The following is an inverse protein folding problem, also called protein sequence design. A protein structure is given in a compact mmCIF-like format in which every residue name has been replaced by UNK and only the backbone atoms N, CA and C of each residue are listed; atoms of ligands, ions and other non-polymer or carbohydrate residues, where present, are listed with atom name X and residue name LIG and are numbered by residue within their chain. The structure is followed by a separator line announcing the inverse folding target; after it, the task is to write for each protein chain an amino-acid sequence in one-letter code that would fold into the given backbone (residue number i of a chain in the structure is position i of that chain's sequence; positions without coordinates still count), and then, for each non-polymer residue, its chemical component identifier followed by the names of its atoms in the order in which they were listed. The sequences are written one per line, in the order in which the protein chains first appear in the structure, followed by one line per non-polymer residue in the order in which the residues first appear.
data_IF_278304523435
#
_entry.id   IF_278304523435
#
_cell.length_a   1.000
_cell.length_b   1.000
_cell.length_c   1.000
_cell.angle_alpha   90.00
_cell.angle_beta   90.00
_cell.angle_gamma   90.00
#
_symmetry.space_group_name_H-M   'P 1'
#
loop_
_entity.id
_entity.type
_entity.pdbx_description
1 polymer ?
#
# COMPACT_ATOMS: atom_id res chain seq x y z
N UNK A 1 2.74 17.78 -35.86
CA UNK A 1 1.59 18.24 -35.00
C UNK A 1 0.80 16.98 -34.15
N UNK A 2 1.86 16.52 -32.92
CA UNK A 2 1.58 15.08 -32.03
C UNK A 2 1.38 15.47 -31.14
N UNK A 3 -0.04 15.77 -31.13
CA UNK A 3 -1.10 15.47 -30.06
C UNK A 3 -0.71 14.31 -29.30
N UNK A 4 0.10 14.37 -27.96
CA UNK A 4 0.49 13.89 -26.71
C UNK A 4 -1.34 13.41 -26.38
N UNK A 5 -1.88 12.24 -26.73
CA UNK A 5 -3.46 12.05 -26.21
C UNK A 5 -2.69 12.30 -24.78
N UNK A 6 -3.75 13.05 -23.64
CA UNK A 6 -4.10 13.71 -22.33
C UNK A 6 -4.13 11.88 -22.11
N UNK A 7 -3.83 10.91 -21.36
CA UNK A 7 -4.13 9.94 -20.89
C UNK A 7 -4.58 10.48 -19.50
N UNK A 8 -5.70 11.07 -19.18
CA UNK A 8 -5.87 11.38 -18.13
C UNK A 8 -7.17 11.37 -17.91
N UNK A 9 -7.78 10.16 -18.11
CA UNK A 9 -9.09 9.36 -17.70
C UNK A 9 -9.11 7.80 -18.01
N UNK A 10 -8.21 7.19 -18.88
CA UNK A 10 -8.30 5.77 -18.78
C UNK A 10 -8.21 4.88 -17.28
N UNK A 11 -9.43 3.46 -17.57
CA UNK A 11 -8.85 2.91 -16.82
C UNK A 11 -7.57 2.18 -16.57
N UNK A 12 -7.61 1.85 -15.25
CA UNK A 12 -6.28 1.25 -14.44
C UNK A 12 -6.29 -0.47 -15.78
N UNK A 13 -7.65 -0.92 -15.84
CA UNK A 13 -7.80 -2.62 -16.58
C UNK A 13 -7.18 -1.59 -17.70
N UNK A 14 -6.72 -0.83 -18.72
CA UNK A 14 -6.58 -1.28 -20.27
C UNK A 14 -5.00 -0.74 -20.01
N UNK A 15 -4.22 -0.55 -19.35
CA UNK A 15 -2.60 -0.79 -18.97
C UNK A 15 -2.07 -2.11 -18.87
N UNK A 16 -2.96 -2.82 -17.85
CA UNK A 16 -2.76 -3.96 -17.53
C UNK A 16 -2.77 -5.10 -18.52
N UNK A 17 -1.61 -6.29 -18.34
CA UNK A 17 -1.10 -7.01 -19.23
C UNK A 17 -2.62 -8.52 -18.88
N UNK A 18 -2.78 -9.21 -20.15
CA UNK A 18 -3.37 -10.03 -19.85
C UNK A 18 -2.92 -11.50 -19.55
N UNK A 19 -3.70 -11.92 -18.11
CA UNK A 19 -3.62 -13.16 -17.72
C UNK A 19 -3.00 -14.17 -18.41
N UNK A 20 -1.57 -15.06 -17.89
CA UNK A 20 -0.76 -15.82 -18.58
C UNK A 20 -1.09 -17.84 -17.17
N UNK A 21 -1.61 -18.69 -18.08
CA UNK A 21 -1.78 -19.80 -17.39
C UNK A 21 -0.68 -19.76 -15.87
N UNK A 22 0.46 -19.75 -16.38
CA UNK A 22 1.48 -19.56 -15.05
C UNK A 22 1.16 -18.27 -13.52
N UNK A 23 0.78 -17.08 -14.33
CA UNK A 23 0.07 -16.73 -13.44
C UNK A 23 -0.72 -16.62 -12.80
N UNK A 24 -1.82 -17.49 -13.04
CA UNK A 24 -2.48 -17.89 -12.55
C UNK A 24 -2.75 -18.46 -11.79
N UNK A 25 -1.45 -19.36 -11.79
CA UNK A 25 -1.04 -20.60 -10.79
C UNK A 25 -0.71 -19.88 -9.45
N UNK A 26 -0.28 -18.25 -9.83
CA UNK A 26 0.28 -17.97 -8.25
C UNK A 26 -1.49 -17.21 -7.37
N UNK A 27 -1.11 -18.01 -5.92
CA UNK A 27 -2.40 -17.86 -5.21
C UNK A 27 -1.89 -16.58 -4.56
N UNK A 28 -0.86 -16.23 -4.36
CA UNK A 28 -0.45 -15.33 -3.24
C UNK A 28 0.86 -14.63 -3.52
N UNK A 29 1.18 -13.35 -3.07
CA UNK A 29 2.69 -12.78 -3.13
C UNK A 29 3.69 -13.45 -1.87
N UNK A 30 2.89 -14.09 -1.35
CA UNK A 30 3.78 -14.53 -0.13
C UNK A 30 5.58 -15.53 -0.74
N UNK A 31 6.14 -14.96 -0.14
CA UNK A 31 8.04 -15.04 -0.68
C UNK A 31 8.17 -15.02 -1.81
N UNK A 32 7.43 -14.17 -2.68
CA UNK A 32 7.42 -13.35 -4.12
C UNK A 32 7.49 -12.03 -3.83
N UNK A 33 7.52 -11.16 -2.42
CA UNK A 33 7.40 -9.96 -2.07
C UNK A 33 8.23 -8.82 -3.11
N UNK A 34 9.69 -9.79 -3.12
CA UNK A 34 10.85 -8.57 -3.71
C UNK A 34 10.40 -8.15 -5.30
N UNK A 35 9.80 -9.11 -5.76
CA UNK A 35 9.38 -9.32 -7.37
C UNK A 35 7.92 -8.00 -7.30
N UNK A 36 7.33 -7.54 -7.01
CA UNK A 36 6.13 -6.88 -6.88
C UNK A 36 6.02 -5.69 -5.62
N UNK A 37 7.68 -5.21 -5.17
CA UNK A 37 8.27 -3.94 -4.33
C UNK A 37 7.60 -3.08 -4.70
N UNK A 38 7.64 -2.58 -6.25
CA UNK A 38 7.60 -1.36 -6.57
C UNK A 38 6.01 -0.72 -6.42
N UNK A 39 5.14 -1.78 -6.83
CA UNK A 39 3.73 -1.79 -6.64
C UNK A 39 3.52 -2.13 -5.25
N UNK A 40 3.69 -2.59 -3.93
CA UNK A 40 3.65 -2.68 -3.02
C UNK A 40 4.06 -0.88 -2.42
N UNK A 41 5.20 -0.17 -2.41
CA UNK A 41 5.28 0.94 -2.41
C UNK A 41 5.00 1.75 -2.93
N UNK A 42 3.92 1.57 -4.16
CA UNK A 42 3.24 2.95 -5.07
C UNK A 42 1.85 3.05 -3.85
N UNK A 43 1.97 1.42 -3.64
CA UNK A 43 -0.08 1.99 -2.22
C UNK A 43 0.19 2.45 -1.24
N UNK A 44 1.34 1.56 -0.63
CA UNK A 44 1.94 2.01 0.56
C UNK A 44 2.33 3.52 0.89
N UNK A 45 3.16 3.77 -0.05
CA UNK A 45 3.10 5.55 -0.13
C UNK A 45 2.33 6.23 0.06
N UNK A 46 1.87 5.98 -1.07
CA UNK A 46 -0.07 6.47 -1.04
C UNK A 46 -0.90 6.95 -0.06
N UNK A 47 -0.70 5.45 1.22
CA UNK A 47 -1.84 5.42 2.61
C UNK A 47 -0.74 6.80 3.11
N UNK A 48 0.18 6.20 3.32
CA UNK A 48 1.28 7.06 4.29
C UNK A 48 1.05 8.54 3.82
N UNK A 49 1.22 8.90 2.85
CA UNK A 49 1.63 10.56 2.36
C UNK A 49 -0.19 11.19 2.78
N UNK A 50 -1.02 10.38 2.16
CA UNK A 50 -2.44 10.77 2.44
C UNK A 50 -2.98 11.07 4.11
N UNK A 51 -2.41 9.91 4.71
CA UNK A 51 -2.36 10.16 5.75
C UNK A 51 -2.08 11.06 7.04
N UNK A 52 -0.63 11.17 6.77
CA UNK A 52 0.58 12.36 6.71
C UNK A 52 -0.12 13.83 6.38
N UNK A 53 0.03 13.85 5.03
CA UNK A 53 -0.40 15.01 4.87
C UNK A 53 -1.87 15.84 4.55
N UNK A 54 -2.96 14.68 4.25
CA UNK A 54 -4.17 15.24 4.15
C UNK A 54 -5.04 14.39 5.19
N UNK A 55 -4.98 13.64 6.10
CA UNK A 55 -5.73 13.11 6.95
C UNK A 55 -5.50 12.02 8.07
N UNK A 56 -5.25 12.59 8.99
CA UNK A 56 -4.74 12.10 9.93
C UNK A 56 -5.64 11.64 11.25
N UNK A 57 -6.98 11.38 10.82
CA UNK A 57 -8.24 10.41 10.88
C UNK A 57 -8.26 9.33 10.10
N UNK A 58 -7.27 9.24 9.27
CA UNK A 58 -7.45 7.84 8.47
C UNK A 58 -7.47 6.85 9.36
N UNK A 59 -8.26 5.24 8.94
CA UNK A 59 -8.37 4.39 9.73
C UNK A 59 -7.79 3.19 8.88
N UNK A 60 -7.68 1.85 8.93
CA UNK A 60 -7.51 0.98 8.77
C UNK A 60 -8.44 -0.03 8.12
N UNK A 61 -9.71 0.50 8.45
CA UNK A 61 -11.18 -0.14 8.02
C UNK A 61 -11.59 0.79 6.75
N UNK A 62 -11.22 2.16 6.59
CA UNK A 62 -11.31 2.93 5.78
C UNK A 62 -10.31 2.70 4.31
N UNK A 63 -8.97 1.96 4.94
CA UNK A 63 -7.67 1.79 3.73
C UNK A 63 -8.54 0.50 3.37
N UNK A 64 -9.49 -0.15 3.74
CA UNK A 64 -9.62 -1.86 3.78
C UNK A 64 -10.77 -1.24 2.23
N UNK A 65 -11.53 -0.17 3.04
CA UNK A 65 -12.59 -0.27 1.86
C UNK A 65 -12.36 0.32 0.91
N UNK A 66 -11.33 1.72 0.81
CA UNK A 66 -10.57 1.65 -0.71
C UNK A 66 -9.64 1.05 -1.18
N UNK A 67 -9.14 0.13 -0.58
CA UNK A 67 -8.40 -0.81 -1.63
C UNK A 67 -9.87 -1.98 -2.02
N UNK A 68 -10.53 -2.17 -1.71
CA UNK A 68 -11.57 -3.10 -2.00
C UNK A 68 -12.33 -2.43 -3.14
N UNK A 69 -12.63 -1.42 -2.82
CA UNK A 69 -13.44 -0.40 -4.30
C UNK A 69 -12.12 -0.41 -5.48
N UNK A 70 -11.32 -0.33 -5.06
CA UNK A 70 -10.20 0.02 -7.12
C UNK A 70 -10.20 -1.57 -7.11
N UNK A 71 -10.20 -2.58 -6.45
CA UNK A 71 -9.46 -4.01 -6.82
C UNK A 71 -11.33 -4.60 -7.55
N UNK A 72 -12.23 -3.58 -7.04
CA UNK A 72 -13.75 -4.22 -7.57
C UNK A 72 -13.88 -3.30 -8.83
N UNK A 73 -13.08 -1.96 -9.15
CA UNK A 73 -14.05 -1.09 -9.90
C UNK A 73 -12.25 -0.75 -10.93
N UNK A 74 -11.75 -1.04 -10.36
CA UNK A 74 -10.05 -0.49 -11.39
C UNK A 74 -10.16 -0.98 -12.99
N UNK A 75 -11.55 -1.20 -13.51
CA UNK A 75 -11.99 -1.39 -14.98
C UNK A 75 -13.07 -0.04 -15.22
N UNK A 76 -13.10 0.81 -14.06
CA UNK A 76 -13.78 1.86 -14.59
C UNK A 76 -12.45 3.04 -14.66
N UNK A 77 -13.06 4.34 -15.36
CA UNK A 77 -12.07 5.43 -15.40
C UNK A 77 -11.72 6.01 -14.55
N UNK A 78 -10.65 6.93 -13.97
CA UNK A 78 -9.93 7.53 -12.87
C UNK A 78 -11.05 8.64 -12.46
N UNK A 79 -12.24 9.24 -13.05
CA UNK A 79 -12.82 10.01 -13.04
C UNK A 79 -14.25 9.47 -11.71
N UNK A 80 -14.19 8.42 -11.34
CA UNK A 80 -15.02 7.42 -10.65
C UNK A 80 -14.54 7.59 -9.28
N UNK A 81 -13.40 7.79 -9.30
CA UNK A 81 -12.55 8.03 -7.82
C UNK A 81 -11.64 9.08 -7.10
N UNK A 82 -12.13 9.16 -6.01
CA UNK A 82 -11.20 10.03 -5.18
C UNK A 82 -10.90 9.87 -4.12
N UNK A 83 -10.15 11.15 -3.25
CA UNK A 83 -9.41 11.10 -2.17
C UNK A 83 -8.42 10.34 -2.50
N UNK A 84 -7.93 8.88 -1.56
CA UNK A 84 -7.06 8.02 -1.26
C UNK A 84 -6.90 7.20 -2.51
N UNK A 85 -8.61 7.03 -2.69
CA UNK A 85 -8.65 5.63 -3.96
C UNK A 85 -7.82 6.40 -5.41
N UNK A 86 -7.98 7.59 -5.70
CA UNK A 86 -7.48 8.77 -6.64
C UNK A 86 -5.77 8.45 -6.34
N UNK A 87 -5.30 8.98 -5.33
CA UNK A 87 -3.83 8.80 -4.92
C UNK A 87 -2.91 7.54 -5.40
N UNK A 88 -3.64 6.50 -4.93
CA UNK A 88 -3.05 5.22 -5.45
C UNK A 88 -3.64 4.74 -6.33
N UNK A 89 -4.38 5.44 -7.79
CA UNK A 89 -4.27 4.67 -8.67
C UNK A 89 -3.62 5.47 -9.83
N UNK A 90 -3.11 6.38 -9.40
CA UNK A 90 -2.14 7.73 -10.12
C UNK A 90 -0.70 7.25 -10.11
N UNK A 91 -0.37 6.75 -8.50
CA UNK A 91 0.69 6.02 -8.45
C UNK A 91 1.06 5.07 -9.00
N UNK A 92 -0.26 3.79 -9.00
CA UNK A 92 0.20 2.59 -9.74
C UNK A 92 0.03 2.73 -11.08
N UNK A 93 -0.36 3.28 -11.69
CA UNK A 93 -0.70 3.78 -13.60
C UNK A 93 1.18 3.91 -13.55
N UNK A 94 1.68 5.19 -13.08
CA UNK A 94 3.46 4.98 -13.32
C UNK A 94 3.65 4.33 -12.96
N UNK A 95 4.15 3.58 -12.03
CA UNK A 95 4.54 1.86 -11.86
C UNK A 95 4.33 1.02 -13.15
N UNK A 96 2.93 1.12 -13.09
CA UNK A 96 2.45 -0.04 -14.17
C UNK A 96 3.16 -0.03 -15.84
N UNK A 97 2.77 1.53 -16.10
CA UNK A 97 3.16 2.19 -17.46
C UNK A 97 4.96 1.63 -17.75
N UNK A 98 5.67 1.78 -16.42
CA UNK A 98 6.86 1.09 -16.51
C UNK A 98 7.48 -0.01 -16.54
N UNK A 99 6.88 -0.80 -15.63
CA UNK A 99 6.51 -1.99 -15.25
C UNK A 99 5.41 -2.53 -15.05
N UNK A 100 4.93 -3.26 -16.20
CA UNK A 100 3.68 -3.87 -16.89
C UNK A 100 3.23 -5.21 -15.79
N UNK A 101 2.00 -5.75 -15.40
CA UNK A 101 1.92 -6.64 -14.65
C UNK A 101 -0.10 -6.83 -15.22
N UNK A 102 -0.21 -8.02 -14.91
CA UNK A 102 -1.49 -8.86 -15.03
C UNK A 102 -2.35 -8.13 -14.52
N UNK A 103 -3.93 -8.31 -14.67
CA UNK A 103 -4.93 -8.45 -13.93
C UNK A 103 -4.86 -9.23 -12.72
N UNK A 104 -4.41 -10.25 -12.80
CA UNK A 104 -4.44 -11.39 -11.47
C UNK A 104 -2.94 -10.62 -10.83
N UNK A 105 -2.04 -10.58 -11.09
CA UNK A 105 -1.01 -9.78 -10.29
C UNK A 105 -1.81 -8.69 -9.68
N UNK A 106 -2.58 -7.86 -10.32
CA UNK A 106 -3.02 -6.69 -9.71
C UNK A 106 -3.40 -6.79 -8.58
N UNK A 107 -4.45 -7.79 -8.56
CA UNK A 107 -5.18 -8.14 -7.79
C UNK A 107 -4.74 -9.02 -6.55
N UNK A 108 -3.36 -9.37 -6.60
CA UNK A 108 -2.84 -10.04 -5.52
C UNK A 108 -1.84 -8.86 -4.99
N UNK A 109 -1.59 -8.01 -5.57
CA UNK A 109 -0.85 -6.49 -4.90
C UNK A 109 -1.68 -6.33 -3.40
N UNK A 110 -3.01 -5.99 -3.95
CA UNK A 110 -4.22 -5.01 -3.11
C UNK A 110 -4.76 -6.60 -2.01
N UNK A 111 -4.33 -7.34 -2.46
CA UNK A 111 -4.85 -8.81 -1.33
C UNK A 111 -3.92 -8.81 -0.44
N UNK A 112 -2.33 -8.69 -0.97
CA UNK A 112 -1.23 -8.95 -0.12
C UNK A 112 -1.24 -7.41 1.18
N UNK A 113 -1.38 -6.15 0.75
CA UNK A 113 -2.11 -5.16 1.51
C UNK A 113 -3.09 -5.39 2.28
N UNK A 114 -4.11 -6.16 1.87
CA UNK A 114 -5.01 -6.31 2.76
C UNK A 114 -5.26 -7.00 3.82
N UNK A 115 -4.27 -8.28 3.70
CA UNK A 115 -3.67 -9.43 4.65
C UNK A 115 -2.31 -8.54 5.54
N UNK A 116 -1.86 -7.70 4.66
CA UNK A 116 -1.10 -7.24 5.66
C UNK A 116 -1.76 -6.04 6.60
N UNK A 117 -2.89 -5.40 6.08
CA UNK A 117 -3.37 -4.56 7.12
C UNK A 117 -4.01 -5.38 8.53
N UNK A 118 -4.76 -6.53 8.10
CA UNK A 118 -5.49 -7.48 9.15
C UNK A 118 -4.28 -8.53 10.08
N UNK A 119 -2.72 -8.30 9.49
CA UNK A 119 -2.04 -8.73 10.14
C UNK A 119 -1.24 -8.26 11.40
N UNK A 120 -2.21 -6.92 11.37
CA UNK A 120 -1.86 -6.02 12.54
C UNK A 120 -3.06 -5.79 13.46
N UNK A 121 -4.01 -6.34 13.30
CA UNK A 121 -5.09 -6.05 14.07
C UNK A 121 -4.85 -6.51 15.80
N UNK A 122 -3.86 -6.98 16.03
CA UNK A 122 -3.46 -7.12 17.27
C UNK A 122 -2.54 -6.25 18.09
N UNK A 123 -2.36 -4.99 17.38
CA UNK A 123 -2.15 -3.55 17.95
C UNK A 123 -3.25 -3.22 18.87
N UNK A 124 -4.31 -3.27 18.60
CA UNK A 124 -5.28 -3.03 19.40
C UNK A 124 -6.03 -1.20 18.61
N UNK A 125 -5.39 -1.06 18.01
CA UNK A 125 -5.16 0.77 16.87
C UNK A 125 -5.91 0.21 15.48
N UNK A 126 -6.81 1.34 15.53
CA UNK A 126 -7.95 1.54 14.37
C UNK A 126 -6.81 2.08 13.66
N UNK A 127 -5.62 2.40 13.64
CA UNK A 127 -4.66 3.27 13.15
C UNK A 127 -3.26 2.68 13.04
N UNK A 128 -2.97 1.41 13.07
CA UNK A 128 -2.61 0.47 13.00
C UNK A 128 -1.60 0.17 12.15
N UNK A 129 -2.07 0.18 10.79
CA UNK A 129 -1.29 -0.16 9.94
C UNK A 129 -0.79 1.14 8.90
N UNK A 130 -2.02 2.09 9.07
CA UNK A 130 -1.24 3.65 8.79
C UNK A 130 -0.60 4.31 9.46
N UNK A 131 0.03 3.88 10.70
CA UNK A 131 0.98 4.37 11.48
C UNK A 131 2.28 3.67 10.81
N UNK A 132 1.82 2.27 11.15
CA UNK A 132 2.98 1.23 10.75
C UNK A 132 3.68 1.88 9.13
N UNK A 133 2.97 1.84 8.11
CA UNK A 133 3.26 2.18 6.91
C UNK A 133 3.93 3.47 6.92
N UNK A 134 3.44 4.53 7.51
CA UNK A 134 3.85 5.84 7.36
C UNK A 134 5.22 5.91 8.03
N UNK A 135 5.63 5.13 8.78
CA UNK A 135 6.85 4.55 9.47
C UNK A 135 8.08 4.13 8.54
N UNK A 136 7.63 3.39 8.31
CA UNK A 136 8.24 2.44 7.40
C UNK A 136 8.54 3.25 6.31
N UNK A 137 7.56 4.09 5.38
CA UNK A 137 8.09 4.69 4.53
C UNK A 137 8.91 6.05 4.94
N UNK A 138 8.93 6.34 5.84
CA UNK A 138 10.45 7.32 6.44
C UNK A 138 9.05 9.01 5.94
N UNK A 139 7.90 9.22 6.44
CA UNK A 139 7.10 10.26 6.05
C UNK A 139 7.10 11.27 7.17
N UNK A 140 6.86 10.32 8.24
CA UNK A 140 6.79 10.82 9.48
C UNK A 140 8.16 12.02 9.81
N UNK A 141 7.29 13.19 10.65
CA UNK A 141 8.23 14.21 11.41
C UNK A 141 8.95 13.59 12.63
N UNK A 142 9.99 13.84 12.80
CA UNK A 142 11.08 13.42 14.15
C UNK A 142 9.98 13.18 15.33
N UNK A 143 8.82 14.53 15.41
CA UNK A 143 8.21 14.07 16.51
C UNK A 143 7.81 12.91 16.30
N UNK A 144 6.66 12.62 15.46
CA UNK A 144 5.76 11.46 14.86
C UNK A 144 6.37 10.02 15.01
N UNK A 145 7.93 10.22 14.55
CA UNK A 145 8.63 9.01 14.61
C UNK A 145 8.95 8.30 16.18
N UNK A 146 9.20 9.93 17.36
CA UNK A 146 9.43 9.35 18.10
C UNK A 146 8.31 8.84 19.31
N UNK A 147 7.05 9.61 18.90
CA UNK A 147 6.09 9.07 19.47
C UNK A 147 5.48 7.70 19.44
N UNK A 148 5.80 7.01 17.73
CA UNK A 148 5.59 5.76 17.33
C UNK A 148 6.28 4.59 18.21
N UNK A 149 7.74 5.66 17.91
CA UNK A 149 8.47 4.07 18.72
C UNK A 149 8.73 3.75 20.09
N UNK A 150 7.81 4.83 20.61
CA UNK A 150 7.31 4.92 22.29
C UNK A 150 6.05 3.92 22.11
N UNK A 151 5.42 4.41 21.51
CA UNK A 151 3.94 3.43 21.12
C UNK A 151 4.35 2.14 21.00
N UNK A 152 4.94 1.42 19.93
CA UNK A 152 5.38 0.22 19.91
C UNK A 152 6.00 -0.48 21.05
N UNK A 153 7.56 0.87 21.56
CA UNK A 153 8.01 -0.22 22.77
C UNK A 153 7.08 -0.60 24.04
N UNK A 154 5.98 0.38 24.13
CA UNK A 154 5.20 -0.04 25.03
C UNK A 154 4.25 -1.35 24.71
N UNK A 155 3.63 -1.42 23.61
CA UNK A 155 2.83 -2.01 23.23
C UNK A 155 3.56 -3.55 22.99
N UNK A 156 4.91 -3.67 22.61
CA UNK A 156 5.98 -4.88 22.82
C UNK A 156 6.80 -5.31 24.12
N UNK A 157 6.09 -4.50 25.36
CA UNK A 157 6.28 -5.00 26.48
C UNK A 157 5.06 -5.27 26.83
N UNK A 158 4.04 -5.18 26.92
CA UNK A 158 2.74 -5.32 27.65
C UNK A 158 2.60 -6.91 26.95
N UNK A 159 2.64 -7.02 25.63
CA UNK A 159 2.63 -8.72 24.75
C UNK A 159 3.71 -9.22 24.92
N UNK A 160 4.81 -9.07 25.74
CA UNK A 160 6.04 -10.07 25.88
C UNK A 160 6.78 -10.05 24.81
N UNK A 161 6.89 -9.15 23.56
CA UNK A 161 7.53 -9.11 22.72
C UNK A 161 8.89 -9.58 22.66
N UNK A 162 9.87 -9.91 22.02
CA UNK A 162 11.44 -10.21 22.23
C UNK A 162 11.62 -8.78 21.48
N UNK A 163 13.13 -8.47 21.94
CA UNK A 163 13.16 -7.04 21.48
C UNK A 163 13.82 -7.14 19.95
N UNK A 164 13.82 -8.78 19.20
CA UNK A 164 14.39 -9.14 17.97
C UNK A 164 12.68 -8.68 16.71
N UNK A 165 11.94 -8.89 17.63
CA UNK A 165 10.25 -8.91 16.86
C UNK A 165 10.04 -7.40 16.80
N UNK A 166 10.55 -6.72 18.22
CA UNK A 166 10.41 -5.11 18.39
C UNK A 166 10.89 -4.15 17.07
N UNK A 167 12.41 -5.11 17.00
CA UNK A 167 13.26 -4.52 15.94
C UNK A 167 12.78 -4.39 14.32
N UNK A 168 12.15 -5.42 14.35
CA UNK A 168 11.62 -5.99 13.18
C UNK A 168 10.45 -5.21 12.77
N UNK A 169 9.70 -4.65 13.70
CA UNK A 169 7.92 -4.20 13.88
C UNK A 169 8.52 -2.26 13.33
N UNK A 170 10.06 -1.99 13.86
CA UNK A 170 10.54 -0.85 13.75
C UNK A 170 11.63 -0.99 12.27
N UNK A 171 11.57 -1.67 11.29
CA UNK A 171 12.42 -1.74 10.57
C UNK A 171 11.59 -0.52 9.36
N UNK A 172 12.53 0.10 8.66
CA UNK A 172 11.85 1.19 8.00
C UNK A 172 12.53 0.76 6.34
N UNK A 173 11.67 0.88 5.26
CA UNK A 173 12.24 1.18 4.20
C UNK A 173 13.56 0.91 3.74
N UNK A 174 14.49 0.05 2.95
CA UNK A 174 15.93 0.55 2.73
C UNK A 174 15.90 2.10 1.79
N UNK A 175 15.92 2.88 2.04
CA UNK A 175 16.21 4.03 1.21
C UNK A 175 17.57 3.28 -0.25
N UNK A 176 16.81 3.14 -1.04
CA UNK A 176 17.98 2.79 -2.63
C UNK A 176 18.74 3.52 -2.44
N UNK A 177 20.11 3.68 -2.25
CA UNK A 177 21.31 4.33 -1.99
C UNK A 177 21.97 3.73 -3.41
#
# INVERSE_FOLDING_TARGET
MDTEKEDDGQPLSNILVSDTSDVEELESLFNVEEEYDVYLDAVEFSIAHYYCEKNPELKDDDVITVLLNIKNNYDKGIESFSGLERDIIENLKDTINEKPITHHEFKLVIDYILWSIRNRSWMEDDQAYVKWVSYYCDVFTDKEEEEYKEYIMKVADELGLSKEDTDTILTKQKSLQ
#
